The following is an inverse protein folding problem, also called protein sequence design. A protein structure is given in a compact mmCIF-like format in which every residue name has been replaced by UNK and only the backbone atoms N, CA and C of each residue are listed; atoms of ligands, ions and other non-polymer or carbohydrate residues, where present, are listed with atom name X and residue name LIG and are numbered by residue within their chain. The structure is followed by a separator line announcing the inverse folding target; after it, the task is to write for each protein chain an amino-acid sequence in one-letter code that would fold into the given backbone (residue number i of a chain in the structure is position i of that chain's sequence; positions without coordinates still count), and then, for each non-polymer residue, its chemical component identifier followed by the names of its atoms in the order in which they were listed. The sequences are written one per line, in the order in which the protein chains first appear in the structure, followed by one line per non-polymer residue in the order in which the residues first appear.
data_IF_843663871167
#
_entry.id   IF_843663871167
#
_cell.length_a   1.000
_cell.length_b   1.000
_cell.length_c   1.000
_cell.angle_alpha   90.00
_cell.angle_beta   90.00
_cell.angle_gamma   90.00
#
_symmetry.space_group_name_H-M   'P 1'
#
loop_
_entity.id
_entity.type
_entity.pdbx_description
1 polymer ?
#
# COMPACT_ATOMS: atom_id res chain seq x y z
N UNK A 1 13.13 8.67 12.11
CA UNK A 1 12.39 7.35 12.30
C UNK A 1 12.70 6.70 10.77
N UNK A 2 12.78 5.29 10.89
CA UNK A 2 12.40 4.38 9.87
C UNK A 2 10.73 4.04 9.50
N UNK A 3 10.25 4.65 8.91
CA UNK A 3 8.48 4.84 8.89
C UNK A 3 8.13 5.34 7.85
N UNK A 4 7.37 4.39 7.40
CA UNK A 4 6.12 4.87 6.30
C UNK A 4 5.51 5.86 6.89
N UNK A 5 5.45 7.24 5.54
CA UNK A 5 5.48 8.24 5.64
C UNK A 5 3.55 8.69 6.23
N UNK A 6 3.04 8.40 5.26
CA UNK A 6 1.16 7.97 5.27
C UNK A 6 0.39 6.94 5.96
N UNK A 7 1.25 6.03 6.39
CA UNK A 7 0.57 5.00 7.42
C UNK A 7 1.23 4.75 8.87
N UNK A 8 2.49 4.58 8.94
CA UNK A 8 3.40 5.07 9.97
C UNK A 8 3.84 3.48 10.14
N UNK A 9 3.54 2.57 9.02
CA UNK A 9 4.28 1.02 9.78
C UNK A 9 5.60 1.02 9.46
N UNK A 10 6.47 0.19 10.05
CA UNK A 10 8.10 -0.21 9.87
C UNK A 10 8.13 -0.32 8.49
N UNK A 11 9.56 0.39 8.01
CA UNK A 11 9.90 -0.07 6.82
C UNK A 11 11.06 -0.82 6.74
N UNK A 12 11.13 -2.05 8.43
CA UNK A 12 11.75 -2.95 7.88
C UNK A 12 13.65 -2.46 7.82
N UNK A 13 13.83 -1.48 8.04
CA UNK A 13 15.22 -1.34 8.73
C UNK A 13 15.06 -0.34 9.88
N UNK A 14 16.26 0.35 10.58
CA UNK A 14 16.83 0.85 11.25
C UNK A 14 17.89 1.10 11.57
N UNK A 15 18.21 2.62 12.31
CA UNK A 15 19.74 3.17 12.26
C UNK A 15 20.10 3.24 13.31
N UNK A 16 21.12 2.66 14.46
CA UNK A 16 21.36 2.96 15.48
C UNK A 16 22.99 3.81 15.89
N UNK A 17 22.83 4.73 16.55
CA UNK A 17 24.15 5.48 17.00
C UNK A 17 25.02 4.54 17.81
N UNK A 18 25.94 4.42 18.21
CA UNK A 18 26.74 4.31 19.24
C UNK A 18 27.73 6.27 19.56
N UNK A 19 27.95 5.94 20.65
CA UNK A 19 29.49 7.03 20.99
C UNK A 19 30.62 6.17 20.63
N UNK A 20 30.56 5.19 20.33
CA UNK A 20 32.46 4.67 19.84
C UNK A 20 31.91 3.84 18.57
N UNK A 21 33.10 4.75 17.88
CA UNK A 21 32.91 3.96 16.22
C UNK A 21 33.39 2.68 16.35
N UNK A 22 34.39 1.61 17.02
CA UNK A 22 34.52 0.57 16.94
C UNK A 22 33.51 -0.53 18.17
N UNK A 23 32.55 0.16 18.74
CA UNK A 23 31.83 -0.66 19.49
C UNK A 23 30.44 -0.72 17.87
N UNK A 24 30.12 0.29 17.34
CA UNK A 24 29.57 -0.18 16.39
C UNK A 24 30.08 -1.17 15.12
N UNK A 25 31.18 -1.08 14.89
CA UNK A 25 31.91 -2.12 14.06
C UNK A 25 31.92 -3.81 14.51
N UNK A 26 32.12 -3.61 16.07
CA UNK A 26 31.88 -5.25 16.53
C UNK A 26 30.44 -5.72 16.46
N UNK A 27 29.52 -4.72 16.92
CA UNK A 27 27.59 -4.85 16.82
C UNK A 27 27.37 -5.69 14.79
N UNK A 28 28.29 -4.51 14.61
CA UNK A 28 27.56 -4.83 12.95
C UNK A 28 28.13 -5.91 12.41
N UNK A 29 29.30 -6.46 12.53
CA UNK A 29 30.18 -7.68 11.92
C UNK A 29 29.58 -8.82 13.08
N UNK A 30 28.99 -8.51 14.18
CA UNK A 30 28.73 -9.75 15.22
C UNK A 30 27.25 -10.08 15.55
N UNK A 31 26.07 -8.82 13.81
CA UNK A 31 24.95 -9.30 14.23
C UNK A 31 24.40 -9.25 13.14
N UNK A 32 25.60 -9.77 11.95
CA UNK A 32 25.69 -9.47 10.52
C UNK A 32 25.11 -10.91 10.28
N UNK A 33 23.84 -11.01 9.51
CA UNK A 33 23.78 -12.64 9.11
C UNK A 33 23.18 -13.34 10.58
N UNK A 34 22.73 -12.72 12.07
CA UNK A 34 22.09 -13.42 12.36
C UNK A 34 20.44 -13.53 12.51
N UNK A 35 20.34 -14.90 12.79
CA UNK A 35 18.46 -15.17 12.85
C UNK A 35 17.75 -14.63 13.88
N UNK A 36 17.12 -13.41 13.53
CA UNK A 36 15.92 -13.05 14.14
C UNK A 36 14.84 -13.59 14.04
N UNK A 37 14.06 -14.20 14.42
CA UNK A 37 12.66 -14.81 14.33
C UNK A 37 12.91 -15.49 13.61
N UNK A 38 12.06 -15.07 12.01
CA UNK A 38 12.24 -15.73 10.86
C UNK A 38 12.65 -14.96 10.10
N UNK A 39 13.63 -13.73 10.67
CA UNK A 39 14.72 -13.16 9.08
C UNK A 39 15.81 -13.15 9.63
N UNK A 40 17.07 -13.13 8.82
CA UNK A 40 18.07 -13.00 8.73
C UNK A 40 18.06 -11.45 8.66
N UNK A 41 18.91 -11.11 9.75
CA UNK A 41 19.48 -9.20 10.18
C UNK A 41 20.84 -9.40 9.41
N UNK A 42 20.65 -7.87 8.72
CA UNK A 42 21.67 -7.56 7.23
C UNK A 42 22.34 -6.69 8.02
N UNK A 43 23.24 -6.35 9.12
CA UNK A 43 23.73 -5.24 9.39
C UNK A 43 24.94 -4.60 9.16
N UNK A 44 25.00 -3.24 8.71
CA UNK A 44 25.98 -3.04 8.06
C UNK A 44 26.83 -1.74 8.34
N UNK A 45 28.09 -1.57 9.24
CA UNK A 45 28.78 -0.24 9.65
C UNK A 45 28.53 0.64 8.27
N UNK A 46 28.53 2.05 8.60
CA UNK A 46 27.83 3.36 7.71
C UNK A 46 28.96 4.46 8.17
N UNK A 47 29.79 4.81 7.21
CA UNK A 47 30.91 5.66 7.94
C UNK A 47 30.66 6.94 7.96
N UNK A 48 30.88 7.63 8.98
CA UNK A 48 30.06 9.20 8.84
C UNK A 48 29.80 9.69 7.87
N UNK A 49 31.08 9.75 6.96
CA UNK A 49 30.81 10.86 5.28
C UNK A 49 29.90 10.19 5.08
N UNK A 50 29.47 8.77 4.96
CA UNK A 50 27.70 8.46 4.10
C UNK A 50 26.65 9.17 4.60
N UNK A 51 26.63 8.84 5.83
CA UNK A 51 25.32 9.38 6.72
C UNK A 51 25.17 10.94 6.40
N UNK A 52 23.61 10.69 6.31
CA UNK A 52 22.88 11.90 6.04
C UNK A 52 22.65 12.79 6.83
N UNK A 53 23.14 13.84 7.10
CA UNK A 53 22.84 15.14 8.56
C UNK A 53 21.48 15.01 8.88
N UNK A 54 20.41 14.63 8.17
CA UNK A 54 19.49 14.95 8.95
C UNK A 54 19.08 13.32 9.46
N UNK A 55 19.75 12.11 9.17
CA UNK A 55 18.96 10.85 9.84
C UNK A 55 18.52 10.80 11.40
N UNK A 56 19.41 11.50 12.45
CA UNK A 56 19.06 11.44 13.28
C UNK A 56 18.25 12.62 14.42
N UNK A 57 17.98 13.33 13.09
CA UNK A 57 16.93 14.71 13.16
C UNK A 57 15.87 14.11 14.01
N UNK A 58 15.48 14.74 15.41
CA UNK A 58 14.37 14.25 16.17
C UNK A 58 14.18 13.02 16.64
N UNK A 59 15.30 12.33 16.83
CA UNK A 59 15.41 11.02 17.45
C UNK A 59 14.71 10.58 19.17
N UNK A 60 14.71 11.73 19.54
CA UNK A 60 14.05 11.65 21.09
C UNK A 60 12.33 11.56 21.08
N UNK A 61 11.97 12.02 19.97
CA UNK A 61 10.39 12.17 19.62
C UNK A 61 10.22 11.26 19.62
N UNK A 62 8.80 11.17 20.53
CA UNK A 62 8.10 9.47 20.54
C UNK A 62 7.06 9.79 18.63
N UNK A 63 7.72 8.75 18.40
CA UNK A 63 6.54 8.44 17.18
C UNK A 63 5.38 8.78 17.56
N UNK A 64 4.34 9.56 16.53
CA UNK A 64 3.04 9.57 15.97
C UNK A 64 2.29 9.11 14.70
N UNK A 65 1.69 8.04 15.06
CA UNK A 65 1.05 7.68 13.12
C UNK A 65 0.51 8.70 12.92
N UNK A 66 0.80 8.86 11.74
CA UNK A 66 -0.08 10.08 10.48
C UNK A 66 -1.60 10.00 10.45
N UNK A 67 -2.26 10.80 10.85
CA UNK A 67 -3.38 11.35 11.44
C UNK A 67 -3.91 11.92 9.26
N UNK A 68 -4.86 11.48 8.84
CA UNK A 68 -5.51 11.88 7.92
C UNK A 68 -6.78 12.71 7.62
N UNK A 69 -6.61 13.59 8.42
CA UNK A 69 -7.95 14.44 8.78
C UNK A 69 -8.82 15.07 7.45
N UNK A 70 -7.90 15.50 6.36
CA UNK A 70 -8.49 15.98 5.17
C UNK A 70 -9.06 14.82 4.56
N UNK A 71 -8.79 13.71 4.21
CA UNK A 71 -8.76 12.82 3.68
C UNK A 71 -9.91 12.09 4.13
N UNK A 72 -10.20 12.00 5.81
CA UNK A 72 -11.39 11.41 6.30
C UNK A 72 -12.66 12.67 6.01
N UNK A 73 -12.40 13.92 5.87
CA UNK A 73 -13.41 15.29 5.77
C UNK A 73 -13.87 15.21 3.96
N UNK A 74 -12.36 14.24 3.30
CA UNK A 74 -13.36 14.51 1.77
C UNK A 74 -14.12 13.25 1.58
N UNK A 75 -13.41 12.10 2.12
CA UNK A 75 -14.65 11.03 2.06
C UNK A 75 -15.53 10.41 2.87
N UNK A 76 -15.62 11.47 4.01
CA UNK A 76 -17.02 11.47 4.47
C UNK A 76 -18.35 11.21 3.36
N UNK A 77 -19.20 10.45 4.06
CA UNK A 77 -20.52 10.61 3.50
C UNK A 77 -21.46 11.25 3.89
N UNK A 78 -21.55 11.99 2.65
CA UNK A 78 -22.80 12.82 2.92
C UNK A 78 -23.83 13.02 2.94
N UNK A 79 -24.46 13.74 3.77
CA UNK A 79 -26.03 13.39 4.54
C UNK A 79 -26.98 13.72 2.85
N UNK A 80 -28.53 13.48 2.83
CA UNK A 80 -29.10 13.59 1.61
C UNK A 80 -28.99 15.88 1.19
N UNK A 81 -29.59 16.02 2.73
CA UNK A 81 -29.29 17.94 2.59
C UNK A 81 -28.15 18.01 2.00
N UNK A 82 -26.89 17.71 2.48
CA UNK A 82 -25.72 18.08 1.61
C UNK A 82 -25.51 17.71 -0.07
N UNK A 83 -26.03 16.63 0.03
CA UNK A 83 -26.18 16.36 -1.29
C UNK A 83 -27.02 16.82 -2.48
N UNK A 84 -28.13 17.69 -1.91
CA UNK A 84 -29.26 18.39 -2.48
C UNK A 84 -28.61 20.31 -2.86
N UNK A 85 -27.85 20.30 -1.14
CA UNK A 85 -26.95 21.89 -1.37
C UNK A 85 -26.00 21.83 -2.59
N UNK A 86 -25.12 20.48 -2.86
CA UNK A 86 -24.05 20.35 -3.62
C UNK A 86 -24.76 20.84 -5.23
N UNK A 87 -26.10 19.66 -5.49
CA UNK A 87 -26.74 19.50 -6.92
C UNK A 87 -26.95 21.25 -6.84
N UNK A 88 -27.79 21.66 -6.10
CA UNK A 88 -28.09 23.44 -6.38
C UNK A 88 -27.02 24.58 -6.73
N UNK A 89 -25.73 23.82 -5.91
CA UNK A 89 -24.50 24.91 -6.50
C UNK A 89 -23.95 24.36 -7.27
N UNK A 90 -23.98 23.05 -8.18
CA UNK A 90 -23.44 22.67 -9.05
C UNK A 90 -24.24 23.34 -10.38
N UNK A 91 -25.72 23.03 -10.26
CA UNK A 91 -26.12 23.69 -10.93
C UNK A 91 -26.24 25.20 -11.48
N UNK A 92 -26.37 25.68 -10.61
CA UNK A 92 -25.74 27.68 -10.37
C UNK A 92 -24.49 27.78 -11.13
N UNK A 93 -23.45 26.79 -10.86
CA UNK A 93 -22.04 27.09 -11.81
C UNK A 93 -22.19 26.50 -13.47
N UNK A 94 -22.86 25.77 -13.57
CA UNK A 94 -23.36 25.22 -15.00
C UNK A 94 -23.77 26.64 -15.60
N UNK A 95 -24.76 27.38 -14.93
CA UNK A 95 -25.69 28.02 -15.63
C UNK A 95 -24.77 29.47 -15.93
N UNK A 96 -24.18 29.88 -15.24
CA UNK A 96 -23.11 31.02 -14.75
C UNK A 96 -21.89 30.14 -16.38
N UNK A 97 -21.54 29.34 -16.25
CA UNK A 97 -20.77 28.89 -17.15
C UNK A 97 -21.29 28.95 -18.69
N UNK A 98 -22.34 28.62 -19.19
CA UNK A 98 -23.53 28.62 -20.16
C UNK A 98 -23.35 30.19 -20.21
N UNK A 99 -23.70 30.85 -19.71
CA UNK A 99 -23.58 32.54 -19.74
C UNK A 99 -22.39 32.99 -20.65
N UNK A 100 -21.28 32.70 -19.50
CA UNK A 100 -19.93 33.04 -20.17
C UNK A 100 -19.29 32.20 -21.92
N UNK A 101 -20.22 31.11 -21.93
CA UNK A 101 -19.64 30.96 -23.05
C UNK A 101 -20.63 31.49 -24.26
N UNK A 102 -21.54 31.40 -23.99
CA UNK A 102 -22.31 32.99 -24.91
C UNK A 102 -21.89 34.32 -24.85
N UNK A 103 -21.72 34.74 -24.10
CA UNK A 103 -20.64 36.15 -23.87
C UNK A 103 -19.57 35.68 -25.07
N UNK A 104 -18.80 34.66 -24.88
CA UNK A 104 -18.19 34.60 -26.12
C UNK A 104 -18.35 34.01 -27.23
N UNK A 105 -19.28 34.41 -27.82
CA UNK A 105 -19.68 33.50 -28.89
C UNK A 105 -19.81 32.25 -29.33
N UNK A 106 -19.29 31.61 -28.12
CA UNK A 106 -19.49 29.44 -28.51
C UNK A 106 -20.79 29.19 -27.88
N UNK A 107 -21.37 29.15 -29.78
CA UNK A 107 -22.97 28.12 -28.64
C UNK A 107 -22.79 27.01 -28.69
N UNK A 108 -22.52 26.24 -27.22
CA UNK A 108 -21.86 25.31 -27.18
C UNK A 108 -23.24 24.49 -25.89
N UNK A 109 -24.06 23.58 -26.64
CA UNK A 109 -25.16 22.89 -25.91
C UNK A 109 -24.27 21.58 -25.45
N UNK A 110 -24.38 20.87 -24.02
CA UNK A 110 -23.89 19.74 -23.73
C UNK A 110 -24.50 19.45 -22.55
N UNK A 111 -25.11 17.72 -22.62
CA UNK A 111 -26.01 17.12 -21.55
C UNK A 111 -25.26 17.51 -20.12
N UNK A 112 -25.94 18.58 -19.11
CA UNK A 112 -25.26 19.02 -18.36
C UNK A 112 -25.67 18.37 -17.13
N UNK A 113 -25.35 18.98 -15.94
CA UNK A 113 -25.75 17.96 -14.73
C UNK A 113 -27.42 17.72 -14.19
N UNK A 114 -28.43 18.73 -14.79
CA UNK A 114 -29.85 18.39 -14.73
C UNK A 114 -29.65 16.79 -15.45
N UNK A 115 -29.55 16.92 -16.91
CA UNK A 115 -29.52 15.87 -17.49
C UNK A 115 -29.56 14.17 -16.83
N UNK A 116 -28.03 14.56 -16.39
CA UNK A 116 -28.15 13.24 -15.76
C UNK A 116 -28.87 12.56 -14.34
N UNK A 117 -29.26 13.42 -13.73
CA UNK A 117 -30.19 13.36 -12.39
C UNK A 117 -31.61 13.04 -12.75
N UNK A 118 -31.89 13.11 -14.59
CA UNK A 118 -33.62 12.76 -15.04
C UNK A 118 -33.09 10.84 -15.60
N UNK A 119 -31.77 10.77 -15.89
CA UNK A 119 -31.45 9.65 -16.42
C UNK A 119 -31.22 8.43 -15.29
N UNK A 120 -31.19 8.94 -14.03
CA UNK A 120 -30.86 7.80 -12.71
C UNK A 120 -32.37 7.57 -12.59
N UNK A 121 -33.31 8.53 -12.48
CA UNK A 121 -34.49 8.72 -12.33
C UNK A 121 -35.16 7.32 -13.02
N UNK A 122 -35.72 7.32 -14.73
CA UNK A 122 -35.51 6.37 -15.94
C UNK A 122 -35.12 5.06 -15.44
N UNK A 123 -34.02 4.69 -15.25
CA UNK A 123 -32.94 3.74 -14.53
C UNK A 123 -33.85 2.81 -13.61
N UNK A 124 -34.10 3.62 -12.42
CA UNK A 124 -34.95 3.15 -11.16
C UNK A 124 -36.11 2.45 -11.68
N UNK A 125 -36.92 3.15 -12.54
CA UNK A 125 -38.53 2.97 -13.00
C UNK A 125 -38.45 1.55 -13.49
N UNK A 126 -37.25 1.36 -14.51
CA UNK A 126 -37.23 -0.18 -15.38
C UNK A 126 -36.87 -1.25 -14.28
N UNK A 127 -35.74 -0.87 -13.54
CA UNK A 127 -35.50 -2.09 -12.89
C UNK A 127 -36.82 -2.77 -12.04
N UNK A 128 -37.89 -2.02 -11.34
CA UNK A 128 -38.70 -2.19 -10.77
C UNK A 128 -39.84 -2.67 -11.28
N UNK A 129 -39.79 -2.96 -12.67
CA UNK A 129 -40.45 -3.80 -13.62
C UNK A 129 -40.49 -4.63 -14.25
N UNK A 130 -39.27 -5.78 -13.77
CA UNK A 130 -38.92 -6.83 -13.97
C UNK A 130 -38.84 -8.00 -12.42
N UNK A 131 -40.04 -8.05 -12.08
CA UNK A 131 -40.17 -8.97 -10.91
C UNK A 131 -41.83 -9.20 -11.11
N UNK A 132 -41.81 -10.54 -11.76
CA UNK A 132 -42.96 -11.14 -12.07
C UNK A 132 -42.45 -12.49 -13.04
N UNK A 133 -41.79 -13.59 -12.36
CA UNK A 133 -41.45 -14.83 -13.01
C UNK A 133 -41.45 -15.76 -11.74
N UNK A 134 -41.70 -16.24 -11.39
CA UNK A 134 -41.62 -17.43 -10.01
C UNK A 134 -41.34 -18.45 -10.95
N UNK A 135 -40.32 -18.98 -10.91
CA UNK A 135 -39.70 -20.55 -11.48
C UNK A 135 -39.01 -21.22 -10.51
N UNK A 136 -39.75 -21.83 -9.61
CA UNK A 136 -39.42 -22.65 -8.49
C UNK A 136 -38.35 -23.90 -9.41
N UNK A 137 -37.41 -23.98 -8.87
CA UNK A 137 -36.47 -24.90 -8.87
C UNK A 137 -35.36 -25.42 -7.32
N UNK A 138 -36.16 -25.83 -6.52
CA UNK A 138 -35.53 -26.27 -5.52
C UNK A 138 -34.45 -27.50 -5.63
N UNK A 139 -33.09 -27.05 -5.72
CA UNK A 139 -32.08 -28.31 -5.44
C UNK A 139 -31.45 -28.04 -4.00
N UNK A 140 -31.71 -29.09 -3.31
CA UNK A 140 -31.14 -29.61 -2.10
C UNK A 140 -30.08 -30.04 -2.61
N UNK A 141 -28.81 -29.66 -2.67
CA UNK A 141 -27.70 -30.83 -2.93
C UNK A 141 -27.14 -30.18 -1.63
N UNK A 142 -26.58 -31.23 -0.63
CA UNK A 142 -25.58 -31.85 1.06
C UNK A 142 -24.16 -30.77 0.06
N UNK A 143 -23.84 -29.50 0.53
CA UNK A 143 -22.34 -29.15 0.81
C UNK A 143 -21.28 -29.89 1.71
N UNK A 144 -20.33 -30.63 0.64
CA UNK A 144 -19.49 -31.24 1.07
C UNK A 144 -19.00 -30.78 2.77
N UNK A 145 -19.47 -31.70 3.82
CA UNK A 145 -18.73 -31.29 5.03
C UNK A 145 -17.11 -31.67 5.09
N UNK A 146 -16.27 -30.55 5.78
CA UNK A 146 -14.66 -31.30 6.11
C UNK A 146 -15.16 -32.66 6.74
N UNK A 147 -14.12 -33.83 6.11
CA UNK A 147 -14.08 -34.94 7.16
C UNK A 147 -13.08 -34.54 7.86
N UNK A 148 -13.18 -35.04 8.91
CA UNK A 148 -11.99 -34.93 10.22
C UNK A 148 -10.56 -35.60 10.28
N UNK A 149 -10.49 -36.41 8.73
CA UNK A 149 -9.18 -37.43 8.82
C UNK A 149 -8.15 -36.27 8.42
N UNK A 150 -8.35 -35.01 8.41
CA UNK A 150 -7.30 -34.14 7.94
C UNK A 150 -6.29 -33.41 9.50
N UNK A 151 -7.54 -33.34 10.46
CA UNK A 151 -6.61 -33.43 11.79
C UNK A 151 -6.41 -34.21 12.42
N UNK A 152 -6.32 -35.48 12.05
CA UNK A 152 -5.35 -36.60 12.84
C UNK A 152 -4.13 -36.46 12.27
N UNK A 153 -3.86 -36.38 11.17
CA UNK A 153 -2.63 -36.45 10.12
C UNK A 153 -1.53 -35.39 11.00
N UNK A 154 -1.83 -34.28 11.99
CA UNK A 154 -1.33 -33.82 12.57
C UNK A 154 -1.29 -34.01 14.35
N UNK A 155 -1.76 -35.20 14.60
CA UNK A 155 -1.34 -36.13 16.11
C UNK A 155 -0.77 -36.67 15.97
N UNK A 156 -0.05 -37.65 14.64
CA UNK A 156 1.06 -38.52 14.80
C UNK A 156 2.09 -37.92 14.92
N UNK A 157 2.80 -36.80 15.12
CA UNK A 157 3.85 -36.69 15.63
C UNK A 157 4.04 -35.76 16.94
N UNK A 158 3.70 -36.35 18.00
CA UNK A 158 4.32 -37.13 19.09
C UNK A 158 4.80 -37.81 19.49
N UNK A 159 6.62 -38.14 19.00
CA UNK A 159 7.08 -39.33 19.32
C UNK A 159 7.97 -39.11 20.42
N UNK A 160 7.44 -38.99 21.47
CA UNK A 160 8.54 -39.72 22.69
C UNK A 160 9.66 -40.84 22.75
N UNK A 161 10.60 -40.15 22.16
CA UNK A 161 11.65 -41.73 23.06
C UNK A 161 13.52 -40.70 22.96
N UNK A 162 13.29 -40.97 23.83
CA UNK A 162 15.21 -40.64 24.35
C UNK A 162 16.05 -41.90 23.21
N UNK A 163 17.71 -41.54 23.68
CA UNK A 163 18.82 -41.63 23.02
C UNK A 163 19.18 -41.18 22.18
N UNK A 164 20.45 -40.92 22.20
CA UNK A 164 22.22 -40.63 21.92
C UNK A 164 22.41 -39.79 20.98
N UNK A 165 23.26 -38.99 20.77
CA UNK A 165 23.90 -37.90 19.81
C UNK A 165 24.47 -38.69 18.55
N UNK A 166 24.22 -38.04 17.43
CA UNK A 166 24.50 -38.51 16.01
C UNK A 166 24.37 -37.20 15.10
N UNK A 167 26.13 -36.80 15.43
CA UNK A 167 26.01 -35.48 14.25
C UNK A 167 25.98 -35.62 12.52
N UNK A 168 24.66 -34.51 12.52
CA UNK A 168 24.68 -34.61 10.79
C UNK A 168 25.60 -33.79 10.34
N UNK A 169 26.55 -34.41 9.49
CA UNK A 169 27.24 -33.64 8.90
C UNK A 169 26.86 -33.43 7.39
N UNK A 170 26.24 -31.97 7.29
CA UNK A 170 25.73 -31.76 5.84
C UNK A 170 26.78 -31.00 4.85
N UNK A 171 26.93 -32.68 3.83
CA UNK A 171 28.28 -32.00 3.26
C UNK A 171 27.79 -31.11 2.07
N UNK A 172 27.66 -29.85 1.84
CA UNK A 172 27.83 -28.64 0.72
C UNK A 172 28.40 -29.42 -0.47
N UNK A 173 27.58 -29.35 -1.74
CA UNK A 173 28.80 -28.93 -2.78
C UNK A 173 29.61 -28.17 -3.22
N UNK A 174 30.81 -27.95 -3.06
CA UNK A 174 31.18 -26.76 -3.95
C UNK A 174 31.18 -25.82 -5.05
N UNK A 175 31.15 -24.62 -4.86
CA UNK A 175 31.27 -23.53 -5.52
C UNK A 175 31.92 -23.54 -7.53
N UNK A 176 30.78 -23.92 -8.39
CA UNK A 176 31.28 -23.25 -9.71
C UNK A 176 31.03 -22.08 -9.98
N UNK A 177 32.36 -21.28 -10.07
CA UNK A 177 31.99 -19.68 -10.41
C UNK A 177 31.79 -19.80 -11.56
N UNK A 178 30.63 -18.92 -12.77
CA UNK A 178 31.55 -18.36 -14.38
C UNK A 178 30.23 -17.43 -14.42
N UNK A 179 30.69 -16.04 -14.36
CA UNK A 179 30.36 -14.89 -15.42
C UNK A 179 29.47 -14.09 -15.25
N UNK A 180 29.05 -12.85 -15.20
CA UNK A 180 28.66 -11.66 -14.49
C UNK A 180 28.28 -10.80 -15.84
N UNK A 181 26.84 -10.50 -17.08
CA UNK A 181 26.91 -9.90 -17.94
C UNK A 181 26.78 -8.29 -17.67
N UNK A 182 27.64 -7.60 -18.10
CA UNK A 182 27.58 -6.35 -17.85
C UNK A 182 25.90 -5.76 -18.21
N UNK A 183 24.92 -4.76 -17.96
CA UNK A 183 24.08 -3.96 -18.25
C UNK A 183 24.44 -2.49 -18.35
N UNK A 184 24.26 -1.97 -19.41
CA UNK A 184 24.79 -0.59 -19.42
C UNK A 184 23.77 0.27 -18.46
N UNK A 185 24.61 1.28 -18.31
CA UNK A 185 24.16 3.00 -17.60
C UNK A 185 23.19 3.57 -18.18
N UNK A 186 22.06 3.59 -17.21
CA UNK A 186 21.18 4.56 -18.18
C UNK A 186 21.39 5.98 -17.40
N UNK A 187 22.01 7.12 -18.49
CA UNK A 187 22.31 8.48 -18.54
C UNK A 187 21.08 9.45 -17.56
N UNK A 188 21.29 10.15 -17.20
CA UNK A 188 20.42 11.28 -16.12
C UNK A 188 19.81 12.04 -17.29
N UNK A 189 18.83 12.50 -17.52
CA UNK A 189 18.05 13.66 -18.75
C UNK A 189 18.40 14.69 -17.80
N UNK A 190 18.85 15.57 -18.16
CA UNK A 190 19.12 16.90 -18.47
C UNK A 190 17.82 17.90 -18.52
N UNK A 191 17.47 18.87 -17.71
CA UNK A 191 16.10 19.81 -17.66
C UNK A 191 16.96 21.06 -18.41
N UNK A 192 15.88 21.45 -19.22
CA UNK A 192 16.31 22.75 -19.68
C UNK A 192 15.57 23.93 -18.87
N UNK A 193 16.42 24.55 -18.33
CA UNK A 193 16.23 25.99 -17.94
C UNK A 193 15.39 26.67 -18.51
N UNK A 194 14.11 27.27 -18.08
CA UNK A 194 13.44 28.72 -18.65
C UNK A 194 13.95 29.90 -18.26
N UNK A 195 14.95 30.53 -18.92
CA UNK A 195 15.03 32.01 -18.52
C UNK A 195 13.97 32.46 -18.57
N UNK A 196 13.75 33.65 -16.95
CA UNK A 196 13.72 34.48 -16.63
C UNK A 196 13.24 35.21 -18.01
N UNK A 197 12.85 36.18 -18.95
CA UNK A 197 12.81 37.22 -19.49
C UNK A 197 12.27 38.72 -18.59
N UNK A 198 13.32 39.55 -19.01
CA UNK A 198 12.95 41.20 -18.26
C UNK A 198 11.73 41.96 -18.40
#
# INVERSE_FOLDING_TARGET
LSRHSQTGASKGYAFMEFESDDVAKIVADTMNNYLFSERLLKCQFIPPEKVHENLFKDCDKIFRKPSQPAVRRYNRIRSLVEKARMTKRLLRKERLLRKKLAEKGLEYDFPGFAAQALAKKRKKVKTAKKAKLNVSLSSQDPTPVCTPAVLERRKAAQVDDDTEDDEITLRLPSASVKNAVQRPKKQPRQRPSLKKQK
#
